data_IF_640034219121
#
_entry.id   IF_640034219121
#
_cell.length_a   1.000
_cell.length_b   1.000
_cell.length_c   1.000
_cell.angle_alpha   90.00
_cell.angle_beta   90.00
_cell.angle_gamma   90.00
#
_symmetry.space_group_name_H-M   'P 1'
#
loop_
_entity.id
_entity.type
_entity.pdbx_description
1 polymer ?
#
# COMPACT_ATOMS: atom_id res chain seq x y z
N UNK A 1 18.82 6.56 -9.54
CA UNK A 1 17.88 6.07 -8.56
C UNK A 1 16.35 6.14 -9.44
N UNK A 2 15.74 7.48 -9.50
CA UNK A 2 14.20 7.71 -9.56
C UNK A 2 13.79 7.05 -10.53
N UNK A 3 14.18 7.04 -11.91
CA UNK A 3 14.15 6.48 -13.00
C UNK A 3 13.65 4.52 -13.00
N UNK A 4 15.18 3.89 -11.84
CA UNK A 4 14.74 2.43 -11.51
C UNK A 4 13.50 2.68 -10.08
N UNK A 5 13.29 3.31 -9.63
CA UNK A 5 12.19 3.11 -8.45
C UNK A 5 10.71 3.39 -9.34
N UNK A 6 10.30 4.50 -10.15
CA UNK A 6 9.16 4.66 -11.57
C UNK A 6 9.08 3.58 -11.89
N UNK A 7 9.92 2.59 -12.79
CA UNK A 7 10.09 1.60 -13.77
C UNK A 7 9.43 -0.14 -12.96
N UNK A 8 10.03 0.09 -11.47
CA UNK A 8 9.67 -1.08 -10.82
C UNK A 8 8.22 -0.49 -10.02
N UNK A 9 7.78 0.64 -9.94
CA UNK A 9 6.77 0.48 -9.40
C UNK A 9 5.01 -0.13 -10.20
N UNK A 10 4.38 -0.83 -9.78
CA UNK A 10 3.51 -1.33 -10.23
C UNK A 10 1.97 -0.67 -10.93
N UNK A 11 1.65 -0.90 -12.14
CA UNK A 11 0.55 -0.23 -12.64
C UNK A 11 -0.62 0.20 -11.22
N UNK A 12 -1.06 -0.78 -10.21
CA UNK A 12 -2.06 -0.60 -9.58
C UNK A 12 -1.36 0.36 -8.29
N UNK A 13 -0.06 0.74 -8.35
CA UNK A 13 0.42 1.46 -7.06
C UNK A 13 0.37 2.97 -8.22
N UNK A 14 -0.39 4.01 -8.31
CA UNK A 14 -0.17 5.13 -9.01
C UNK A 14 -0.31 6.54 -7.92
N UNK A 15 0.29 6.00 -6.69
CA UNK A 15 0.88 7.30 -5.40
C UNK A 15 1.98 7.75 -6.02
N UNK A 16 2.05 8.73 -6.08
CA UNK A 16 3.43 9.72 -6.16
C UNK A 16 4.67 9.33 -7.41
N UNK A 17 3.40 8.48 -8.81
CA UNK A 17 3.76 8.85 -9.83
C UNK A 17 3.19 9.95 -10.93
N UNK A 18 4.48 9.38 -11.73
CA UNK A 18 4.79 10.94 -12.33
C UNK A 18 3.50 10.43 -13.55
N UNK A 19 1.82 11.23 -13.81
CA UNK A 19 1.28 10.75 -14.73
C UNK A 19 0.22 10.65 -14.63
N UNK A 20 -0.19 9.84 -13.38
CA UNK A 20 -0.99 9.14 -12.00
C UNK A 20 -1.83 10.07 -11.27
N UNK A 21 -3.03 9.80 -11.34
CA UNK A 21 -4.11 11.02 -9.75
C UNK A 21 -4.90 9.51 -9.72
N UNK A 22 -5.48 10.24 -8.75
CA UNK A 22 -6.55 9.45 -7.78
C UNK A 22 -7.75 9.40 -8.97
N UNK A 23 -7.99 10.25 -9.42
CA UNK A 23 -8.75 10.02 -10.55
C UNK A 23 -9.14 9.05 -11.40
N UNK A 24 -7.64 8.15 -11.96
CA UNK A 24 -7.33 6.81 -12.48
C UNK A 24 -8.08 5.87 -11.34
N UNK A 25 -7.97 5.65 -10.68
CA UNK A 25 -8.78 4.86 -10.11
C UNK A 25 -9.86 5.02 -9.26
N UNK A 26 -10.42 6.43 -9.17
CA UNK A 26 -11.75 6.08 -9.24
C UNK A 26 -12.75 5.54 -10.17
N UNK A 27 -12.36 6.44 -11.49
CA UNK A 27 -12.57 5.92 -12.89
C UNK A 27 -12.61 4.32 -12.67
N UNK A 28 -12.11 3.72 -12.72
CA UNK A 28 -11.51 2.46 -12.45
C UNK A 28 -12.27 1.86 -11.69
N UNK A 29 -12.49 1.87 -10.83
CA UNK A 29 -13.91 1.53 -9.57
C UNK A 29 -15.29 1.77 -10.26
N UNK A 30 -15.33 2.66 -10.61
CA UNK A 30 -16.46 3.47 -11.16
C UNK A 30 -17.30 2.56 -12.78
N UNK A 31 -16.25 2.48 -13.09
CA UNK A 31 -16.26 1.32 -14.35
C UNK A 31 -16.19 -0.44 -13.46
N UNK A 32 -15.85 -0.92 -12.76
CA UNK A 32 -15.78 -1.69 -12.36
C UNK A 32 -17.44 -2.25 -11.85
N UNK A 33 -18.10 -1.20 -10.98
CA UNK A 33 -19.85 -1.09 -9.97
C UNK A 33 -20.43 -0.90 -11.41
N UNK A 34 -20.12 -0.14 -12.03
CA UNK A 34 -21.60 -0.09 -13.59
C UNK A 34 -21.25 -1.20 -14.48
N UNK A 35 -20.23 -2.21 -14.44
CA UNK A 35 -20.14 -3.05 -14.92
C UNK A 35 -20.69 -4.43 -14.42
N UNK A 36 -20.40 -4.75 -13.27
CA UNK A 36 -20.88 -4.98 -12.40
C UNK A 36 -22.69 -4.81 -11.96
N UNK A 37 -22.83 -3.98 -11.84
CA UNK A 37 -24.46 -3.68 -12.29
C UNK A 37 -24.67 -4.41 -13.28
N UNK A 38 -24.43 -3.71 -14.47
CA UNK A 38 -24.99 -4.35 -15.98
C UNK A 38 -24.75 -5.46 -16.22
N UNK A 39 -24.38 -6.58 -15.43
CA UNK A 39 -23.86 -7.75 -16.12
C UNK A 39 -24.29 -8.53 -14.80
N UNK A 40 -24.69 -8.01 -13.57
CA UNK A 40 -25.09 -8.66 -12.71
C UNK A 40 -24.27 -9.68 -12.32
N UNK A 41 -23.11 -8.81 -12.05
CA UNK A 41 -21.80 -9.60 -11.86
C UNK A 41 -21.63 -9.31 -10.13
N UNK A 42 -21.26 -10.99 -9.44
CA UNK A 42 -20.80 -10.24 -7.58
C UNK A 42 -19.72 -9.62 -7.98
N UNK A 43 -19.72 -8.81 -6.76
CA UNK A 43 -18.72 -7.79 -6.69
C UNK A 43 -18.59 -7.52 -5.17
N UNK A 44 -17.36 -7.43 -4.74
CA UNK A 44 -17.23 -6.90 -3.24
C UNK A 44 -15.89 -5.82 -3.34
N UNK A 45 -15.53 -4.68 -2.50
CA UNK A 45 -14.98 -3.51 -2.88
C UNK A 45 -14.40 -3.29 -1.14
N UNK A 46 -13.20 -3.54 -0.74
CA UNK A 46 -12.98 -2.89 0.51
C UNK A 46 -11.71 -1.81 0.47
N UNK A 47 -12.34 -0.93 0.92
CA UNK A 47 -11.01 0.49 1.27
C UNK A 47 -10.16 0.13 2.71
N UNK A 48 -9.09 -0.03 2.45
CA UNK A 48 -7.97 -0.03 3.87
C UNK A 48 -7.13 1.16 3.69
N UNK A 49 -7.52 1.51 4.93
CA UNK A 49 -5.97 2.69 5.82
C UNK A 49 -5.33 1.93 6.81
N UNK A 50 -4.14 2.47 6.48
CA UNK A 50 -3.13 2.00 7.51
C UNK A 50 -2.61 3.25 8.78
N UNK A 51 -2.25 2.61 9.78
CA UNK A 51 -2.53 3.74 11.10
C UNK A 51 -0.77 4.37 10.54
N UNK A 52 -1.08 5.39 10.55
CA UNK A 52 0.61 6.42 10.12
C UNK A 52 1.57 5.80 9.92
N UNK A 53 0.83 5.47 8.23
CA UNK A 53 1.78 4.22 7.31
C UNK A 53 3.24 4.71 7.05
N UNK A 54 3.55 5.91 7.03
CA UNK A 54 4.59 6.57 6.77
C UNK A 54 5.59 6.74 7.78
N UNK A 55 4.71 6.87 9.15
CA UNK A 55 5.60 6.87 10.58
C UNK A 55 6.35 5.59 11.16
N UNK A 56 5.61 4.12 10.61
CA UNK A 56 5.64 3.17 10.83
C UNK A 56 6.37 2.06 9.94
N UNK A 57 5.89 2.03 9.20
CA UNK A 57 7.57 1.02 8.32
C UNK A 57 8.85 1.17 8.89
N UNK A 58 9.27 -0.05 8.65
CA UNK A 58 10.91 -0.50 9.44
C UNK A 58 12.19 -0.15 8.06
N UNK A 59 12.92 0.68 8.31
CA UNK A 59 14.15 0.93 7.53
C UNK A 59 14.68 -0.21 7.26
N UNK A 60 14.53 -1.81 7.92
CA UNK A 60 15.54 -2.65 7.05
C UNK A 60 14.26 -2.85 5.84
N UNK A 61 13.47 -3.03 6.23
CA UNK A 61 12.50 -3.06 4.99
C UNK A 61 12.47 -2.32 3.60
N UNK A 62 12.45 -0.90 3.77
CA UNK A 62 13.24 0.10 3.17
C UNK A 62 14.19 -0.51 2.21
N UNK A 63 15.65 -0.57 3.07
CA UNK A 63 16.57 -0.98 2.50
C UNK A 63 16.41 -2.30 1.80
N UNK A 64 15.95 -3.47 2.01
CA UNK A 64 15.58 -4.46 1.25
C UNK A 64 14.87 -4.19 -0.12
N UNK A 65 13.82 -3.66 0.28
CA UNK A 65 13.09 -3.06 -1.13
C UNK A 65 13.75 -2.61 -2.19
N UNK A 66 14.46 -1.40 -1.74
CA UNK A 66 15.44 -0.98 -2.74
C UNK A 66 16.91 -1.61 -3.47
N UNK A 67 17.19 -3.12 -2.78
CA UNK A 67 18.15 -4.04 -2.91
C UNK A 67 16.90 -5.00 -4.41
N UNK A 68 15.79 -4.84 -3.44
CA UNK A 68 15.03 -6.24 -4.08
C UNK A 68 15.11 -5.60 -6.05
N UNK A 69 14.88 -4.17 -6.30
CA UNK A 69 15.06 -3.87 -7.67
C UNK A 69 15.97 -3.26 -7.90
N UNK A 70 17.28 -3.97 -7.73
CA UNK A 70 18.22 -3.38 -8.49
C UNK A 70 19.34 -1.76 -8.18
N UNK A 71 18.89 -0.84 -7.23
CA UNK A 71 19.69 -0.29 -6.75
C UNK A 71 21.06 -0.41 -6.30
N UNK A 72 21.45 0.72 -6.87
CA UNK A 72 22.87 0.67 -6.67
C UNK A 72 23.27 0.80 -4.93
N UNK A 73 23.98 0.03 -4.37
CA UNK A 73 24.06 -0.22 -2.98
C UNK A 73 24.78 0.89 -2.23
N UNK A 74 25.97 1.88 -3.44
CA UNK A 74 26.43 3.06 -2.58
C UNK A 74 25.14 4.15 -2.80
N UNK A 75 24.02 4.13 -2.98
CA UNK A 75 22.86 4.68 -2.99
C UNK A 75 22.14 3.92 -1.52
N UNK A 76 22.16 3.03 -1.55
CA UNK A 76 21.20 2.16 -0.64
C UNK A 76 22.00 3.02 1.04
N UNK A 77 23.46 2.60 0.77
CA UNK A 77 24.61 3.26 2.00
C UNK A 77 24.54 4.29 2.78
N UNK A 78 24.13 5.19 1.52
CA UNK A 78 23.79 6.73 1.92
C UNK A 78 22.71 6.89 2.35
N UNK A 79 21.43 6.34 2.81
CA UNK A 79 20.00 6.43 2.81
C UNK A 79 20.44 5.28 4.14
N UNK A 80 20.92 4.45 4.08
CA UNK A 80 20.98 3.68 5.71
C UNK A 80 22.03 4.78 6.61
N UNK A 81 22.89 5.47 6.28
CA UNK A 81 23.31 5.92 7.43
C UNK A 81 22.51 7.59 7.64
N UNK A 82 21.47 8.21 6.89
CA UNK A 82 20.89 9.20 6.51
C UNK A 82 20.23 9.07 7.54
N UNK A 83 19.63 7.78 7.46
CA UNK A 83 18.41 7.12 8.54
C UNK A 83 18.63 6.40 9.93
N UNK A 84 20.19 6.09 9.93
CA UNK A 84 20.35 5.52 11.23
C UNK A 84 20.97 6.57 12.18
N UNK A 85 21.24 7.54 11.51
CA UNK A 85 21.26 9.26 11.77
C UNK A 85 20.35 10.01 12.75
N UNK A 86 19.61 9.34 11.97
CA UNK A 86 17.77 10.46 12.24
C UNK A 86 17.55 10.17 13.47
N UNK A 87 17.59 11.39 14.40
CA UNK A 87 17.39 12.21 15.96
C UNK A 87 16.18 13.07 15.68
N UNK A 88 15.21 13.35 16.67
CA UNK A 88 14.57 13.99 17.06
C UNK A 88 14.55 14.53 18.51
N UNK A 89 14.08 15.81 18.77
CA UNK A 89 14.05 16.66 20.05
C UNK A 89 12.59 17.58 19.67
N UNK A 90 12.12 17.38 21.18
CA UNK A 90 10.73 17.57 21.57
C UNK A 90 11.16 19.49 22.02
N UNK A 91 10.44 20.12 21.58
CA UNK A 91 10.63 21.41 22.39
C UNK A 91 9.34 21.89 22.93
N UNK A 92 9.14 22.66 24.03
CA UNK A 92 7.98 22.65 24.57
C UNK A 92 8.73 23.99 25.31
N UNK A 93 7.93 25.28 24.82
CA UNK A 93 8.24 26.44 25.54
C UNK A 93 9.97 26.87 25.17
N UNK A 94 10.91 27.03 26.59
CA UNK A 94 12.02 26.86 26.20
C UNK A 94 13.07 25.43 26.89
N UNK A 95 12.11 24.34 26.75
CA UNK A 95 12.94 23.68 27.30
C UNK A 95 13.14 22.30 26.10
N UNK A 96 14.44 22.07 26.07
CA UNK A 96 14.14 20.45 24.76
C UNK A 96 14.35 18.86 25.63
N UNK A 97 14.61 18.33 24.97
CA UNK A 97 14.43 17.20 25.29
C UNK A 97 15.64 16.48 25.02
N UNK A 98 16.14 15.98 25.78
CA UNK A 98 17.02 14.39 25.24
C UNK A 98 16.45 13.72 23.27
N UNK A 99 17.83 13.53 22.63
CA UNK A 99 18.01 12.99 21.67
C UNK A 99 17.19 11.85 21.32
N UNK A 100 16.56 11.59 20.85
CA UNK A 100 15.42 10.47 20.50
C UNK A 100 15.87 9.94 18.97
N UNK A 101 16.50 8.61 19.07
CA UNK A 101 16.28 8.05 17.55
C UNK A 101 15.36 7.67 17.37
N UNK A 102 14.96 7.92 16.24
CA UNK A 102 13.98 7.45 14.74
C UNK A 102 14.56 6.23 14.20
N UNK A 103 13.43 5.41 14.68
CA UNK A 103 13.95 3.65 14.37
C UNK A 103 13.26 3.47 13.50
N UNK A 104 12.39 3.73 12.50
CA UNK A 104 11.22 3.35 11.67
C UNK A 104 10.29 4.68 10.57
N UNK A 105 9.89 4.34 9.91
CA UNK A 105 9.03 6.04 9.16
C UNK A 105 9.93 5.98 8.13
N UNK A 106 9.66 6.94 7.45
CA UNK A 106 10.04 7.81 6.79
C UNK A 106 9.93 8.93 6.91
N UNK A 107 10.82 9.96 6.43
CA UNK A 107 10.99 11.72 6.62
C UNK A 107 9.56 12.28 5.81
N UNK A 108 9.04 12.72 6.76
CA UNK A 108 7.67 13.74 6.05
C UNK A 108 8.21 14.76 5.51
N UNK A 109 7.89 15.15 4.56
CA UNK A 109 8.86 16.78 3.66
C UNK A 109 10.25 16.15 2.92
N UNK A 110 10.32 15.69 3.10
CA UNK A 110 11.64 14.57 2.28
C UNK A 110 11.30 14.19 0.69
N UNK A 111 11.54 14.37 0.29
CA UNK A 111 11.15 14.29 -1.79
C UNK A 111 11.41 13.06 -2.12
N UNK A 112 12.50 11.90 -1.56
CA UNK A 112 12.43 10.94 -1.50
C UNK A 112 11.39 9.89 -0.64
N UNK A 113 11.25 10.48 0.33
CA UNK A 113 10.59 9.86 1.38
C UNK A 113 9.22 8.99 0.62
N UNK A 114 8.39 10.01 -0.15
CA UNK A 114 7.62 8.82 -1.21
C UNK A 114 7.64 7.60 -1.60
N UNK A 115 8.84 7.89 -2.53
CA UNK A 115 9.39 6.83 -3.09
C UNK A 115 9.65 5.56 -2.28
N UNK A 116 10.61 5.90 -1.38
CA UNK A 116 11.02 4.61 -0.53
C UNK A 116 9.66 3.91 0.54
N UNK A 117 8.75 4.80 0.90
CA UNK A 117 7.55 4.10 1.24
C UNK A 117 6.67 3.26 0.36
N UNK A 118 7.02 3.82 -1.24
CA UNK A 118 6.22 2.68 -2.07
C UNK A 118 6.86 1.62 -2.10
N UNK A 119 8.30 1.84 -2.16
CA UNK A 119 9.35 0.64 -2.72
C UNK A 119 8.94 -0.24 -1.14
N UNK A 120 8.81 0.06 -0.04
CA UNK A 120 8.77 -0.56 1.33
C UNK A 120 7.35 -1.04 1.08
N UNK A 121 6.43 -0.76 0.77
CA UNK A 121 4.71 -1.17 0.64
C UNK A 121 4.55 -2.10 -0.40
N UNK A 122 5.36 -2.02 -1.75
CA UNK A 122 5.10 -3.28 -3.08
C UNK A 122 5.93 -4.22 -2.02
N UNK A 123 6.50 -4.59 -0.84
CA UNK A 123 7.27 -6.11 -0.66
C UNK A 123 6.15 -6.96 0.09
N UNK A 124 5.10 -5.70 0.98
CA UNK A 124 3.34 -6.66 1.29
C UNK A 124 2.63 -7.43 0.00
N UNK A 125 2.45 -6.58 -1.03
CA UNK A 125 2.03 -7.61 -2.16
C UNK A 125 3.12 -8.38 -2.98
N UNK A 126 3.93 -8.01 -3.06
CA UNK A 126 4.48 -9.20 -3.74
C UNK A 126 4.85 -10.82 -3.06
N UNK A 127 5.37 -10.78 -1.91
CA UNK A 127 5.07 -11.49 -0.80
C UNK A 127 3.44 -12.39 -0.42
N UNK A 128 2.44 -11.76 -1.20
CA UNK A 128 1.05 -12.18 -0.52
C UNK A 128 0.47 -12.61 -2.32
N UNK A 129 -0.20 -14.46 -1.68
CA UNK A 129 -1.24 -14.71 -2.54
C UNK A 129 -2.85 -14.03 -3.29
N UNK A 130 -2.06 -12.61 -3.29
CA UNK A 130 -3.49 -11.65 -3.27
C UNK A 130 -4.09 -12.44 -4.60
N UNK A 131 -3.45 -12.54 -5.81
CA UNK A 131 -3.35 -12.17 -7.51
C UNK A 131 -4.63 -13.40 -7.35
N UNK A 132 -4.54 -15.05 -6.61
CA UNK A 132 -5.63 -15.21 -7.14
C UNK A 132 -7.05 -15.58 -6.81
N UNK A 133 -7.50 -14.35 -6.11
CA UNK A 133 -8.68 -13.60 -5.87
C UNK A 133 -9.00 -12.59 -6.33
N UNK A 134 -8.39 -12.01 -7.02
CA UNK A 134 -9.01 -10.77 -7.64
C UNK A 134 -10.19 -11.11 -8.60
N UNK A 135 -10.88 -9.69 -8.94
CA UNK A 135 -11.55 -9.67 -10.14
C UNK A 135 -11.19 -10.36 -11.51
N UNK A 136 -11.64 -11.27 -12.09
CA UNK A 136 -11.18 -11.42 -13.79
C UNK A 136 -11.36 -10.21 -14.71
N UNK A 137 -10.58 -9.57 -15.08
CA UNK A 137 -11.07 -8.39 -16.61
C UNK A 137 -10.34 -9.02 -17.77
N UNK A 138 -11.07 -9.87 -18.62
CA UNK A 138 -10.39 -10.02 -19.84
C UNK A 138 -9.16 -11.18 -19.78
N UNK A 139 -9.24 -12.13 -18.67
CA UNK A 139 -8.29 -12.57 -18.39
C UNK A 139 -6.79 -12.47 -17.51
N UNK A 140 -6.82 -10.95 -17.19
CA UNK A 140 -6.18 -9.95 -16.01
C UNK A 140 -6.59 -10.30 -14.77
N UNK A 141 -5.52 -10.28 -13.60
CA UNK A 141 -6.40 -10.42 -12.59
C UNK A 141 -6.17 -8.69 -11.72
N UNK A 142 -7.11 -8.08 -11.36
CA UNK A 142 -6.99 -7.11 -10.70
C UNK A 142 -7.68 -7.13 -9.43
N UNK A 143 -6.59 -7.26 -8.76
CA UNK A 143 -6.30 -7.44 -6.96
C UNK A 143 -6.89 -6.47 -5.90
N UNK A 144 -6.20 -5.14 -6.25
CA UNK A 144 -6.20 -3.94 -5.56
C UNK A 144 -5.66 -2.86 -6.44
N UNK A 145 -5.81 -1.65 -6.07
CA UNK A 145 -5.58 -0.27 -6.70
C UNK A 145 -5.42 0.34 -5.41
N UNK A 146 -4.13 0.87 -5.54
CA UNK A 146 -3.27 1.64 -4.36
C UNK A 146 -3.16 2.97 -4.85
N UNK A 147 -3.40 3.86 -3.91
CA UNK A 147 -2.89 5.09 -4.02
C UNK A 147 -2.24 5.78 -2.70
N UNK A 148 -0.44 5.96 -2.27
CA UNK A 148 -0.09 5.66 -1.55
C UNK A 148 0.01 4.66 -0.35
N UNK A 149 -0.47 4.33 0.52
CA UNK A 149 -0.95 3.79 1.88
C UNK A 149 -2.78 3.59 1.65
N UNK A 150 -3.66 4.18 1.28
CA UNK A 150 -4.76 4.22 0.84
C UNK A 150 -4.90 2.91 -0.01
N UNK A 151 -5.96 1.72 0.06
CA UNK A 151 -5.89 0.90 -0.76
C UNK A 151 -7.66 0.32 -0.78
N UNK A 152 -7.97 0.26 -2.09
CA UNK A 152 -8.87 -0.50 -2.32
C UNK A 152 -8.82 -2.29 -2.90
N UNK A 153 -9.12 -3.07 -2.01
CA UNK A 153 -9.42 -4.41 -2.90
C UNK A 153 -10.47 -4.71 -3.34
N UNK A 154 -10.43 -6.02 -4.20
CA UNK A 154 -10.98 -6.02 -5.35
C UNK A 154 -11.69 -7.23 -5.40
N UNK A 155 -12.94 -8.19 -5.04
CA UNK A 155 -12.93 -10.11 -4.81
C UNK A 155 -14.43 -9.84 -5.98
N UNK A 156 -14.60 -11.20 -6.12
CA UNK A 156 -16.45 -11.44 -6.42
C UNK A 156 -17.27 -11.95 -5.17
N UNK A 157 -16.60 -12.57 -4.05
CA UNK A 157 -17.26 -12.62 -3.10
C UNK A 157 -16.84 -12.42 -1.47
N UNK A 158 -17.52 -12.50 -0.55
CA UNK A 158 -16.75 -11.59 0.77
C UNK A 158 -16.00 -13.29 1.54
N UNK A 159 -15.74 -14.04 1.30
CA UNK A 159 -14.89 -15.21 2.13
C UNK A 159 -13.98 -15.00 1.21
N UNK A 160 -13.71 -14.82 -0.11
CA UNK A 160 -12.32 -14.13 -0.57
C UNK A 160 -11.76 -12.86 -0.35
N UNK A 161 -12.72 -12.08 0.23
CA UNK A 161 -12.32 -10.50 0.74
C UNK A 161 -11.77 -10.70 1.88
N UNK A 162 -12.77 -11.87 3.04
CA UNK A 162 -12.04 -11.82 4.01
C UNK A 162 -10.89 -12.53 3.97
N UNK A 163 -10.43 -13.54 3.10
CA UNK A 163 -8.73 -14.16 2.88
C UNK A 163 -8.13 -12.61 2.61
N UNK A 164 -8.21 -12.37 1.91
CA UNK A 164 -7.48 -11.39 1.48
C UNK A 164 -6.78 -10.28 2.17
N UNK A 165 -7.72 -9.59 3.36
CA UNK A 165 -7.74 -8.88 4.38
C UNK A 165 -6.38 -9.38 5.35
N UNK A 166 -6.94 -10.99 5.45
CA UNK A 166 -6.46 -11.45 6.63
C UNK A 166 -4.92 -11.44 5.95
N UNK A 167 -4.18 -11.84 4.43
CA UNK A 167 -3.22 -12.09 4.17
C UNK A 167 -2.97 -10.41 4.04
N UNK A 168 -3.08 -10.09 3.99
CA UNK A 168 -2.50 -7.89 3.67
C UNK A 168 -2.20 -7.89 5.13
N UNK A 169 -3.35 -8.11 6.02
CA UNK A 169 -2.60 -7.71 7.61
C UNK A 169 -1.64 -8.32 8.15
N UNK A 170 -1.39 -9.63 7.53
CA UNK A 170 -0.13 -10.38 8.28
C UNK A 170 1.41 -9.75 7.44
N UNK A 171 1.48 -9.72 5.89
CA UNK A 171 2.06 -9.05 5.28
C UNK A 171 2.32 -7.73 5.78
N UNK A 172 1.80 -7.20 6.35
CA UNK A 172 1.42 -5.54 6.50
C UNK A 172 2.70 -5.23 8.13
N UNK A 173 2.45 -5.97 8.70
CA UNK A 173 2.91 -6.81 10.07
C UNK A 173 4.47 -6.55 9.84
N UNK A 174 4.46 -7.57 9.20
CA UNK A 174 6.09 -7.92 8.46
C UNK A 174 6.94 -7.04 8.15
N UNK A 175 6.43 -5.55 7.67
CA UNK A 175 6.78 -4.48 7.08
C UNK A 175 6.36 -3.02 8.41
N UNK A 176 5.76 -3.53 9.39
CA UNK A 176 5.34 -2.67 10.51
C UNK A 176 4.09 -1.89 10.00
N UNK A 177 3.79 -2.47 9.22
CA UNK A 177 2.44 -1.48 9.20
C UNK A 177 1.16 -2.38 9.91
N UNK A 178 0.18 -1.19 9.85
CA UNK A 178 -0.45 -1.56 11.10
C UNK A 178 -2.06 -1.27 10.19
N UNK A 179 -3.00 -2.23 9.66
CA UNK A 179 -3.88 -1.52 9.23
C UNK A 179 -5.34 -1.00 9.96
N UNK A 180 -5.57 -0.20 9.99
CA UNK A 180 -6.78 0.66 11.15
C UNK A 180 -8.29 0.18 10.61
N UNK A 181 -8.06 -0.97 11.73
CA UNK A 181 -9.39 -2.00 11.47
C UNK A 181 -10.61 -0.77 11.41
N UNK A 182 -10.86 0.16 12.14
CA UNK A 182 -12.18 0.88 12.31
C UNK A 182 -12.54 1.83 11.41
N UNK A 183 -11.58 2.36 10.27
CA UNK A 183 -11.21 2.88 9.06
C UNK A 183 -11.79 2.10 7.98
N UNK A 184 -11.83 1.10 8.29
CA UNK A 184 -11.94 -0.57 7.00
C UNK A 184 -13.47 -0.21 6.28
N UNK A 185 -13.54 0.57 5.08
CA UNK A 185 -15.32 0.48 4.47
C UNK A 185 -15.15 -0.56 3.64
N UNK A 186 -16.15 -0.98 3.20
CA UNK A 186 -16.88 -2.05 2.10
C UNK A 186 -18.02 -1.55 1.39
N UNK A 187 -18.07 -2.23 -0.10
CA UNK A 187 -18.95 -2.64 -0.49
C UNK A 187 -19.05 -3.97 -1.05
N UNK A 188 -20.15 -4.25 -1.00
CA UNK A 188 -20.83 -5.59 -1.90
C UNK A 188 -22.33 -5.72 -1.98
N UNK A 189 -22.49 -6.72 -2.83
CA UNK A 189 -24.11 -6.56 -3.70
C UNK A 189 -24.79 -7.57 -2.45
N UNK A 190 -25.49 -7.59 -1.24
CA UNK A 190 -26.28 -8.42 -1.18
C UNK A 190 -27.22 -9.26 -1.57
N UNK A 191 -27.71 -8.88 -2.90
CA UNK A 191 -28.96 -9.39 -3.87
C UNK A 191 -28.78 -10.88 -4.65
N UNK A 192 -26.86 -10.62 -4.66
CA UNK A 192 -26.39 -11.51 -5.80
C UNK A 192 -25.60 -12.82 -4.89
N UNK A 193 -25.30 -12.78 -3.57
CA UNK A 193 -24.84 -14.05 -2.58
C UNK A 193 -26.45 -14.60 -2.01
N UNK A 194 -27.59 -13.68 -1.98
CA UNK A 194 -28.66 -15.09 -1.81
C UNK A 194 -28.93 -16.12 -2.99
N UNK A 195 -28.72 -15.63 -4.01
CA UNK A 195 -29.43 -16.16 -5.13
C UNK A 195 -28.53 -17.20 -5.16
N UNK A 196 -27.65 -17.36 -4.91
CA UNK A 196 -26.88 -19.10 -5.09
C UNK A 196 -26.29 -20.19 -4.17
N UNK A 197 -27.46 -20.02 -2.89
CA UNK A 197 -28.18 -21.30 -2.13
C UNK A 197 -29.20 -21.79 -2.42
#
# INVERSE_FOLDING_TARGET
>A
MEKTLDANQPREQAGFRKGFATTDHLHTINQIIEKSNKFNLPLCIAYIDYEKAFDSVEHNVIFQALRNIDINETYINIIEDIYNEAEAKVHIEKQESEEINILRGVRQGDPISPKLFTAAIQEVFKNSDLELRGLDIDGERLTDLRFADDIALTTNNVDDMEQQLNILNDQSKKVGLKIHRGKIKYIHDKLRYDAKN
#
